data_IF_500940270497
#
_entry.id   IF_500940270497
#
_cell.length_a   1.000
_cell.length_b   1.000
_cell.length_c   1.000
_cell.angle_alpha   90.00
_cell.angle_beta   90.00
_cell.angle_gamma   90.00
#
_symmetry.space_group_name_H-M   'P 1'
#
loop_
_entity.id
_entity.type
_entity.pdbx_description
1 polymer ?
#
# COMPACT_ATOMS: atom_id res chain seq x y z
N UNK A 1 -10.91 -5.44 16.64
CA UNK A 1 -11.05 -6.22 15.09
C UNK A 1 -11.41 -4.65 14.43
N UNK A 2 -11.05 -3.92 13.48
CA UNK A 2 -11.41 -3.07 12.62
C UNK A 2 -12.18 -3.00 11.54
N UNK A 3 -13.26 -2.81 11.11
CA UNK A 3 -14.35 -2.62 10.45
C UNK A 3 -13.36 -2.78 8.76
N UNK A 4 -12.66 -1.72 9.08
CA UNK A 4 -11.58 -1.47 7.66
C UNK A 4 -10.98 -3.44 7.62
N UNK A 5 -10.66 -3.88 8.52
CA UNK A 5 -9.87 -5.31 8.48
C UNK A 5 -10.83 -6.37 8.13
N UNK A 6 -12.18 -6.41 8.47
CA UNK A 6 -13.17 -7.24 7.89
C UNK A 6 -13.37 -6.95 6.52
N UNK A 7 -13.21 -6.10 6.15
CA UNK A 7 -13.97 -5.44 4.54
C UNK A 7 -12.48 -6.02 3.27
N UNK A 8 -11.31 -6.10 4.08
CA UNK A 8 -10.57 -6.53 3.52
C UNK A 8 -10.34 -7.97 3.64
N UNK A 9 -10.56 -9.07 4.77
CA UNK A 9 -10.77 -10.62 4.43
C UNK A 9 -11.62 -10.81 3.77
N UNK A 10 -12.89 -10.01 3.66
CA UNK A 10 -14.10 -10.34 2.69
C UNK A 10 -13.67 -9.79 1.45
N UNK A 11 -12.96 -9.29 1.11
CA UNK A 11 -12.61 -8.63 -0.23
C UNK A 11 -11.86 -9.52 -1.01
N UNK A 12 -11.10 -10.40 0.21
CA UNK A 12 -9.81 -10.86 -0.71
C UNK A 12 -10.73 -12.49 -1.03
N UNK A 13 -11.94 -12.67 -0.30
CA UNK A 13 -12.54 -13.95 -1.17
C UNK A 13 -13.75 -13.49 -2.29
N UNK A 14 -14.17 -11.96 -2.50
CA UNK A 14 -14.94 -11.50 -3.09
C UNK A 14 -15.07 -12.06 -4.36
N UNK A 15 -15.89 -11.76 -5.44
CA UNK A 15 -15.66 -12.02 -6.59
C UNK A 15 -15.88 -10.24 -7.19
N UNK A 16 -15.38 -9.26 -6.35
CA UNK A 16 -15.18 -7.95 -7.22
C UNK A 16 -13.87 -7.91 -6.71
N UNK A 17 -13.08 -8.50 -5.99
CA UNK A 17 -12.02 -8.76 -5.96
C UNK A 17 -10.86 -9.54 -7.33
N UNK A 18 -10.73 -8.37 -8.46
CA UNK A 18 -9.77 -8.94 -9.24
C UNK A 18 -8.13 -9.76 -8.92
N UNK A 19 -7.95 -10.64 -8.87
CA UNK A 19 -6.30 -10.71 -9.11
C UNK A 19 -5.75 -10.36 -9.83
N UNK A 20 -4.39 -9.60 -9.26
CA UNK A 20 -3.31 -9.23 -9.92
C UNK A 20 -2.93 -9.81 -11.09
N UNK A 21 -2.52 -9.40 -12.30
CA UNK A 21 -1.90 -10.39 -13.07
C UNK A 21 -0.35 -10.64 -13.50
N UNK A 22 0.21 -9.84 -12.11
CA UNK A 22 1.88 -9.89 -11.49
C UNK A 22 1.91 -9.50 -10.79
N UNK A 23 2.33 -9.97 -9.74
CA UNK A 23 2.82 -10.39 -7.69
C UNK A 23 1.36 -10.46 -7.26
N UNK A 24 1.14 -10.56 -5.68
CA UNK A 24 0.25 -10.50 -5.24
C UNK A 24 -0.54 -9.76 -4.61
N UNK A 25 -2.04 -9.95 -4.56
CA UNK A 25 -3.22 -9.19 -3.97
C UNK A 25 -3.84 -9.19 -5.29
N UNK A 26 -4.79 -7.84 -5.25
CA UNK A 26 -6.06 -8.06 -6.05
C UNK A 26 -6.21 -6.59 -6.01
N UNK A 27 -7.50 -6.34 -6.82
CA UNK A 27 -8.05 -4.65 -7.35
C UNK A 27 -9.40 -4.86 -7.41
N UNK A 28 -10.30 -3.91 -6.82
CA UNK A 28 -11.29 -3.67 -7.42
C UNK A 28 -11.28 -2.50 -8.18
N UNK A 29 -12.03 -2.57 -9.39
CA UNK A 29 -12.43 -1.59 -10.34
C UNK A 29 -13.86 -1.11 -9.97
N UNK A 30 -13.83 0.73 -10.67
CA UNK A 30 -15.40 1.19 -10.58
C UNK A 30 -16.05 0.82 -11.38
N UNK A 31 -17.42 0.35 -11.08
CA UNK A 31 -18.54 0.21 -12.08
C UNK A 31 -19.10 -1.12 -11.24
N UNK A 32 -18.46 -2.12 -10.35
CA UNK A 32 -19.11 -3.22 -9.76
C UNK A 32 -19.92 -2.27 -8.85
N UNK A 33 -21.07 -2.77 -8.21
CA UNK A 33 -22.44 -2.52 -7.74
C UNK A 33 -22.23 -3.59 -6.51
N UNK A 34 -22.54 -3.03 -4.91
CA UNK A 34 -22.73 -3.73 -4.32
C UNK A 34 -23.82 -3.62 -3.67
N UNK A 35 -24.26 -4.39 -2.85
CA UNK A 35 -26.07 -4.11 -2.19
C UNK A 35 -25.41 -4.70 -0.97
N UNK A 36 -25.56 -3.39 0.28
CA UNK A 36 -25.21 -3.32 1.52
C UNK A 36 -26.45 -4.16 2.52
N UNK A 37 -25.87 -4.59 3.88
CA UNK A 37 -27.17 -5.28 4.44
C UNK A 37 -28.25 -4.86 4.64
N UNK A 38 -28.46 -3.44 4.83
CA UNK A 38 -29.41 -2.75 5.00
C UNK A 38 -30.38 -2.05 3.58
N UNK A 39 -29.54 -3.36 2.56
CA UNK A 39 -30.67 -3.28 0.75
C UNK A 39 -29.71 -1.96 0.02
N UNK A 40 -29.38 -0.91 0.87
CA UNK A 40 -28.52 0.51 0.19
C UNK A 40 -27.36 -0.53 -1.09
N UNK A 41 -27.89 -0.05 -2.23
CA UNK A 41 -26.91 -0.34 -3.74
C UNK A 41 -25.95 0.86 -3.65
N UNK A 42 -24.63 0.23 -3.91
CA UNK A 42 -23.65 1.37 -4.31
C UNK A 42 -22.90 1.02 -5.12
N UNK A 43 -22.00 2.36 -6.06
CA UNK A 43 -20.79 1.30 -6.52
C UNK A 43 -19.40 1.45 -5.51
N UNK A 44 -18.96 -0.01 -5.92
CA UNK A 44 -18.16 -0.85 -4.52
C UNK A 44 -17.34 0.70 -4.36
N UNK A 45 -16.89 1.17 -6.00
CA UNK A 45 -14.99 1.76 -5.02
C UNK A 45 -15.67 3.10 -4.56
N UNK A 46 -16.87 4.02 -4.94
CA UNK A 46 -17.46 4.94 -3.82
C UNK A 46 -16.92 4.05 -2.22
N UNK A 47 -17.96 2.85 -2.13
CA UNK A 47 -17.73 2.84 -0.96
C UNK A 47 -16.87 1.96 -0.41
N UNK A 48 -15.66 1.91 -0.54
CA UNK A 48 -14.64 1.25 -0.19
C UNK A 48 -13.85 2.98 0.18
N UNK A 49 -13.91 3.63 -0.91
CA UNK A 49 -13.66 5.10 -0.69
C UNK A 49 -13.64 6.09 1.25
N UNK A 50 -15.10 5.84 0.84
CA UNK A 50 -16.06 5.87 2.43
C UNK A 50 -15.43 5.38 3.37
N UNK A 51 -15.57 4.29 3.35
CA UNK A 51 -13.96 3.39 4.53
C UNK A 51 -13.45 3.72 4.79
N UNK A 52 -12.41 4.73 4.17
CA UNK A 52 -11.31 5.05 4.46
C UNK A 52 -10.11 4.38 3.44
N UNK A 53 -10.75 3.81 2.30
CA UNK A 53 -9.52 3.15 1.54
C UNK A 53 -8.68 3.62 0.64
N UNK A 54 -7.50 4.01 0.91
CA UNK A 54 -7.03 4.68 0.07
C UNK A 54 -5.33 4.81 -0.32
N UNK A 55 -4.66 5.51 -1.15
CA UNK A 55 -3.24 5.07 -1.46
C UNK A 55 -2.56 5.88 -0.23
N UNK A 56 -1.60 4.66 0.02
CA UNK A 56 -1.13 4.76 1.45
C UNK A 56 -1.38 4.32 2.68
N UNK A 57 -2.25 3.92 2.80
CA UNK A 57 -3.41 2.87 3.80
C UNK A 57 -2.43 1.35 3.63
N UNK A 58 -2.04 1.08 4.82
CA UNK A 58 -1.37 -0.27 5.10
C UNK A 58 -2.84 -0.75 6.41
N UNK A 59 -3.04 -2.31 5.78
CA UNK A 59 -3.80 -2.75 6.92
C UNK A 59 -4.25 -4.43 6.57
N UNK A 60 -3.92 -5.33 7.41
CA UNK A 60 -4.27 -6.84 7.63
C UNK A 60 -3.29 -7.43 6.63
N UNK A 61 -1.90 -7.03 6.16
CA UNK A 61 -0.87 -7.69 5.21
C UNK A 61 -1.27 -6.72 3.82
N UNK A 62 -1.25 -6.05 3.61
CA UNK A 62 -1.93 -5.60 2.13
C UNK A 62 -1.53 -3.88 2.16
N UNK A 63 -1.10 -3.23 1.12
CA UNK A 63 -0.75 -1.74 0.98
C UNK A 63 -1.79 -1.40 0.12
N UNK A 64 -2.39 -0.27 -0.14
CA UNK A 64 -3.01 0.16 -0.79
C UNK A 64 -3.12 1.34 -1.46
N UNK A 65 -3.43 0.78 -3.11
CA UNK A 65 -3.02 2.06 -3.89
C UNK A 65 -4.04 2.28 -4.55
N UNK A 66 -4.38 3.68 -4.94
CA UNK A 66 -5.65 4.70 -5.70
C UNK A 66 -5.02 4.77 -6.98
N UNK A 67 -5.76 4.14 -8.11
CA UNK A 67 -5.24 4.32 -9.67
C UNK A 67 -6.80 5.60 -9.80
N UNK A 68 -6.58 7.05 -10.00
CA UNK A 68 -7.56 7.64 -10.23
C UNK A 68 -8.23 7.26 -11.75
N UNK A 69 -9.12 8.11 -12.42
CA UNK A 69 -9.53 8.09 -13.51
C UNK A 69 -8.54 8.58 -14.48
N UNK A 70 -8.22 7.85 -15.72
CA UNK A 70 -7.43 8.36 -16.58
C UNK A 70 -5.85 7.48 -17.09
N UNK A 71 -6.08 7.74 -18.54
CA UNK A 71 -5.00 6.68 -18.85
C UNK A 71 -5.27 5.20 -19.58
N UNK A 72 -3.90 4.56 -19.29
CA UNK A 72 -5.11 3.16 -19.92
C UNK A 72 -5.13 2.22 -19.20
N UNK A 73 -5.80 2.54 -18.27
CA UNK A 73 -6.06 1.87 -17.02
C UNK A 73 -7.78 2.68 -16.58
N UNK A 74 -8.77 1.58 -16.25
CA UNK A 74 -9.86 1.87 -15.55
C UNK A 74 -9.20 2.54 -14.08
N UNK A 75 -9.90 3.15 -13.63
CA UNK A 75 -10.07 3.54 -12.65
C UNK A 75 -10.39 2.49 -10.96
N UNK A 76 -9.81 2.31 -10.08
CA UNK A 76 -9.42 1.27 -8.99
C UNK A 76 -8.63 1.64 -7.39
N UNK A 77 -8.95 0.47 -6.55
CA UNK A 77 -8.39 0.52 -5.77
C UNK A 77 -7.71 -1.07 -5.62
N UNK A 78 -6.16 -0.67 -5.49
CA UNK A 78 -5.58 -2.11 -5.33
C UNK A 78 -4.65 -2.22 -4.08
N UNK A 79 -4.93 -3.33 -3.97
CA UNK A 79 -4.32 -3.96 -2.62
C UNK A 79 -3.01 -5.12 -2.65
N UNK A 80 -1.95 -4.52 -2.73
CA UNK A 80 -1.01 -5.27 -2.62
C UNK A 80 -1.00 -5.60 -1.46
N UNK A 81 -0.42 -7.31 -1.55
CA UNK A 81 -0.02 -7.85 -0.54
C UNK A 81 1.70 -7.72 0.02
N UNK A 82 1.43 -7.30 1.16
CA UNK A 82 2.73 -7.40 1.93
C UNK A 82 2.92 -8.83 2.31
N UNK A 83 4.50 -8.89 1.79
CA UNK A 83 5.54 -9.61 2.78
C UNK A 83 6.44 -9.13 3.79
N UNK A 84 6.64 -9.83 4.87
CA UNK A 84 7.36 -9.39 5.56
C UNK A 84 8.79 -10.72 5.38
N UNK A 85 9.65 -10.38 5.61
CA UNK A 85 10.67 -11.14 5.42
C UNK A 85 11.96 -10.96 6.38
N UNK A 86 12.57 -12.19 6.90
CA UNK A 86 13.45 -11.85 7.99
C UNK A 86 14.83 -11.90 7.11
N UNK A 87 15.86 -10.72 7.69
CA UNK A 87 16.72 -10.88 7.14
C UNK A 87 17.95 -10.56 7.90
N UNK A 88 19.67 -10.74 7.47
CA UNK A 88 19.95 -11.37 8.49
C UNK A 88 20.97 -9.98 8.67
N UNK A 89 20.63 -8.97 8.88
CA UNK A 89 21.03 -7.29 9.04
C UNK A 89 20.46 -6.70 9.79
N UNK A 90 21.17 -5.98 10.97
CA UNK A 90 20.75 -5.32 12.18
C UNK A 90 19.62 -4.06 11.29
N UNK A 91 19.17 -3.63 11.81
CA UNK A 91 18.49 -1.95 11.36
C UNK A 91 19.77 -1.05 11.61
N UNK A 92 20.11 -0.56 10.19
CA UNK A 92 21.27 0.95 10.30
C UNK A 92 20.79 1.99 11.67
N UNK A 93 21.99 2.19 12.49
CA UNK A 93 21.85 3.11 13.31
C UNK A 93 21.14 4.64 12.63
N UNK A 94 20.34 5.13 13.41
CA UNK A 94 19.69 6.50 12.88
C UNK A 94 21.29 7.76 13.00
N UNK A 95 21.56 8.40 11.79
CA UNK A 95 22.42 8.83 11.75
C UNK A 95 21.49 10.57 12.63
N UNK A 96 21.77 11.04 13.51
CA UNK A 96 21.53 12.27 13.45
C UNK A 96 22.00 13.68 12.90
N UNK A 97 21.60 14.48 11.96
CA UNK A 97 22.14 15.58 11.14
C UNK A 97 23.30 15.26 11.15
N UNK A 98 23.64 16.36 12.94
CA UNK A 98 25.06 16.39 13.14
C UNK A 98 26.24 15.48 12.61
N UNK A 99 25.74 14.10 12.85
CA UNK A 99 26.59 12.52 12.67
C UNK A 99 27.15 12.52 11.23
N UNK A 100 25.58 12.48 10.58
CA UNK A 100 25.84 12.24 9.25
C UNK A 100 26.59 13.34 8.34
N UNK A 101 26.37 15.15 8.99
CA UNK A 101 27.34 15.97 8.54
C UNK A 101 29.26 15.82 9.07
N UNK A 102 29.76 15.49 10.32
CA UNK A 102 30.78 15.13 10.49
C UNK A 102 31.28 13.40 9.56
N UNK A 103 30.50 12.46 9.31
CA UNK A 103 30.56 11.59 8.30
C UNK A 103 31.14 11.84 7.22
N UNK A 104 30.58 12.90 6.39
CA UNK A 104 30.93 12.88 5.12
C UNK A 104 32.49 14.54 5.15
N UNK A 105 32.61 15.11 6.42
CA UNK A 105 33.70 16.00 6.60
C UNK A 105 35.32 14.80 7.18
N UNK A 106 34.85 13.97 7.75
CA UNK A 106 36.31 12.59 7.66
C UNK A 106 36.63 12.40 6.48
N UNK A 107 35.75 11.64 5.30
CA UNK A 107 36.02 11.10 4.11
C UNK A 107 36.69 12.39 2.77
N UNK A 108 36.85 13.45 3.76
CA UNK A 108 37.60 14.50 3.13
C UNK A 108 39.36 14.71 3.28
N UNK A 109 39.60 14.58 4.71
CA UNK A 109 40.67 14.09 4.57
C UNK A 109 41.69 13.14 4.17
N UNK A 110 41.78 12.06 3.50
CA UNK A 110 42.92 11.16 2.85
C UNK A 110 42.73 11.66 1.32
N UNK A 111 43.62 12.48 1.01
CA UNK A 111 44.18 12.38 -0.46
C UNK A 111 44.90 14.04 -0.15
N UNK A 112 46.47 14.01 -0.18
CA UNK A 112 47.43 13.76 -0.57
C UNK A 112 48.40 13.61 0.61
N UNK A 113 49.58 12.76 0.58
CA UNK A 113 50.42 12.79 0.48
C UNK A 113 51.79 12.78 -0.83
N UNK A 114 52.78 13.85 -0.38
CA UNK A 114 54.02 13.68 -1.09
C UNK A 114 53.94 15.71 -1.65
#
# INVERSE_FOLDING_TARGET
MSRQTETVRWLATSSIALPLRHGRGFFALRGFRIRLADGTLLDALDWLQTEGFMTGVVLDGYSVAYTPVGGNYAERLTFFEMRTMDIPFAKPPRLSPAAALLSTLRSGEQLVPS
#
